data_IF_842343439455
#
_entry.id   IF_842343439455
#
_cell.length_a   1.000
_cell.length_b   1.000
_cell.length_c   1.000
_cell.angle_alpha   90.00
_cell.angle_beta   90.00
_cell.angle_gamma   90.00
#
_symmetry.space_group_name_H-M   'P 1'
#
loop_
_entity.id
_entity.type
_entity.pdbx_description
1 polymer ?
#
# COMPACT_ATOMS: atom_id res chain seq x y z
N UNK A 1 31.28 6.00 -34.30
CA UNK A 1 30.15 6.48 -34.04
C UNK A 1 29.20 5.67 -32.81
N UNK A 2 29.81 6.07 -31.62
CA UNK A 2 29.39 5.24 -29.97
C UNK A 2 29.13 6.24 -29.27
N UNK A 3 29.55 7.18 -29.30
CA UNK A 3 29.46 8.46 -28.14
C UNK A 3 27.92 8.75 -27.72
N UNK A 4 26.72 8.42 -28.14
CA UNK A 4 25.62 9.09 -28.12
C UNK A 4 25.04 8.64 -27.10
N UNK A 5 25.12 6.82 -26.71
CA UNK A 5 24.09 6.01 -25.75
C UNK A 5 25.06 6.23 -24.17
N UNK A 6 26.00 6.58 -24.15
CA UNK A 6 26.06 6.48 -22.63
C UNK A 6 25.52 7.90 -22.16
N UNK A 7 25.70 8.91 -22.76
CA UNK A 7 25.11 10.08 -22.57
C UNK A 7 23.47 9.73 -22.25
N UNK A 8 23.00 9.99 -23.06
CA UNK A 8 21.18 9.37 -22.90
C UNK A 8 21.15 8.45 -21.64
N UNK A 9 21.82 7.59 -20.55
CA UNK A 9 21.85 6.68 -20.10
C UNK A 9 22.13 7.41 -18.67
N UNK A 10 22.52 7.92 -18.62
CA UNK A 10 23.42 9.37 -17.23
C UNK A 10 22.43 9.98 -17.23
N UNK A 11 21.77 11.08 -18.50
CA UNK A 11 21.04 11.68 -17.95
C UNK A 11 19.45 11.13 -17.31
N UNK A 12 19.11 9.92 -17.74
CA UNK A 12 17.94 9.44 -17.27
C UNK A 12 17.98 8.63 -15.63
N UNK A 13 19.50 8.74 -15.37
CA UNK A 13 19.63 8.00 -14.33
C UNK A 13 19.94 9.75 -13.19
N UNK A 14 19.93 10.38 -13.92
CA UNK A 14 19.99 12.04 -12.74
C UNK A 14 18.81 12.31 -12.77
N UNK A 15 17.74 11.89 -13.74
CA UNK A 15 16.66 12.36 -13.98
C UNK A 15 15.51 11.51 -12.67
N UNK A 16 16.21 10.38 -12.91
CA UNK A 16 15.37 9.39 -11.81
C UNK A 16 15.89 9.96 -9.73
N UNK A 17 16.91 9.38 -9.89
CA UNK A 17 17.78 10.26 -8.50
C UNK A 17 16.99 12.23 -8.11
N UNK A 18 17.53 12.73 -9.44
CA UNK A 18 16.16 13.88 -9.09
C UNK A 18 14.91 13.87 -8.55
N UNK A 19 13.70 12.84 -9.22
CA UNK A 19 12.79 12.85 -8.85
C UNK A 19 12.57 12.08 -7.50
N UNK A 20 13.54 11.37 -7.12
CA UNK A 20 13.40 10.63 -5.74
C UNK A 20 13.69 11.63 -4.97
N UNK A 21 14.74 12.67 -4.54
CA UNK A 21 14.68 13.24 -3.67
C UNK A 21 14.24 14.38 -3.92
N UNK A 22 13.17 14.89 -4.82
CA UNK A 22 11.81 15.39 -4.80
C UNK A 22 10.93 15.21 -4.03
N UNK A 23 10.74 13.63 -4.50
CA UNK A 23 9.83 13.12 -3.40
C UNK A 23 10.14 12.32 -1.97
N UNK A 24 11.09 12.91 -1.70
CA UNK A 24 11.55 13.21 -0.53
C UNK A 24 11.59 13.95 0.44
N UNK A 25 11.45 15.42 0.09
CA UNK A 25 11.33 16.58 0.21
C UNK A 25 10.05 16.69 0.89
N UNK A 26 8.83 16.12 0.17
CA UNK A 26 7.38 16.55 0.08
C UNK A 26 6.85 15.68 1.34
N UNK A 27 7.60 14.60 1.76
CA UNK A 27 7.01 13.93 2.93
C UNK A 27 7.63 13.93 4.02
N UNK A 28 8.21 15.12 4.12
CA UNK A 28 8.95 16.08 5.35
C UNK A 28 7.64 17.08 6.05
N UNK A 29 6.80 17.47 4.90
CA UNK A 29 6.04 18.42 4.70
C UNK A 29 4.46 18.26 5.11
N UNK A 30 3.80 17.42 5.94
CA UNK A 30 2.63 17.00 5.87
C UNK A 30 2.59 16.04 6.88
N UNK A 31 1.98 16.84 8.36
CA UNK A 31 1.51 15.99 9.55
C UNK A 31 0.75 14.62 9.10
N UNK A 32 1.28 13.78 9.89
CA UNK A 32 -0.39 12.69 10.17
C UNK A 32 -1.37 12.74 11.21
N UNK A 33 -2.32 11.92 10.51
CA UNK A 33 -3.89 12.52 11.74
C UNK A 33 -4.15 11.09 11.90
N UNK A 34 -4.65 10.73 12.71
CA UNK A 34 -5.21 9.19 13.00
C UNK A 34 -7.01 9.59 12.79
N UNK A 35 -7.60 8.39 12.09
CA UNK A 35 -8.51 8.63 11.72
C UNK A 35 -9.84 7.46 12.67
N UNK A 36 -10.49 7.40 13.10
CA UNK A 36 -11.79 6.07 13.92
C UNK A 36 -13.03 6.38 13.44
N UNK A 37 -13.05 4.98 13.14
CA UNK A 37 -14.31 4.80 12.71
C UNK A 37 -15.30 3.77 12.98
N UNK A 38 -15.93 3.69 13.86
CA UNK A 38 -16.64 3.03 14.51
C UNK A 38 -18.12 2.39 13.83
N UNK A 39 -18.31 1.02 13.33
CA UNK A 39 -19.55 1.02 12.52
C UNK A 39 -19.92 -0.87 13.15
N UNK A 40 -20.86 -1.09 13.19
CA UNK A 40 -22.08 -2.47 13.36
C UNK A 40 -22.54 -2.90 12.12
N UNK A 41 -22.16 -4.32 11.79
CA UNK A 41 -22.35 -4.90 10.82
C UNK A 41 -23.21 -6.67 11.79
N UNK A 42 -24.58 -6.79 10.75
CA UNK A 42 -25.24 -7.74 10.84
C UNK A 42 -24.71 -9.25 10.61
N UNK A 43 -23.57 -9.70 10.69
CA UNK A 43 -22.85 -10.87 10.32
C UNK A 43 -21.64 -11.37 11.50
N UNK A 44 -20.91 -12.43 11.29
CA UNK A 44 -20.39 -13.43 12.26
C UNK A 44 -18.68 -12.08 11.67
N UNK A 45 -18.12 -12.23 13.15
CA UNK A 45 -16.90 -11.52 13.27
C UNK A 45 -15.98 -12.50 11.72
N UNK A 46 -16.25 -13.49 11.81
CA UNK A 46 -15.51 -14.46 11.00
C UNK A 46 -15.56 -13.91 9.14
N UNK A 47 -17.19 -13.39 9.27
CA UNK A 47 -17.17 -13.13 7.62
C UNK A 47 -16.47 -11.96 7.33
N UNK A 48 -16.53 -10.99 8.28
CA UNK A 48 -15.82 -9.38 8.46
C UNK A 48 -14.64 -10.00 8.22
N UNK A 49 -13.67 -10.69 8.87
CA UNK A 49 -12.16 -10.73 8.96
C UNK A 49 -11.66 -11.11 7.41
N UNK A 50 -12.37 -12.17 6.70
CA UNK A 50 -12.34 -12.83 5.75
C UNK A 50 -12.67 -11.32 4.47
N UNK A 51 -13.29 -10.79 4.64
CA UNK A 51 -13.46 -9.13 4.02
C UNK A 51 -12.19 -8.88 3.89
N UNK A 52 -11.43 -8.91 4.59
CA UNK A 52 -10.00 -8.57 4.36
C UNK A 52 -8.96 -9.25 4.07
N UNK A 53 -9.01 -10.70 4.32
CA UNK A 53 -7.43 -11.44 4.19
C UNK A 53 -8.60 -12.59 2.96
N UNK A 54 -9.12 -12.92 2.15
CA UNK A 54 -9.05 -13.47 1.10
C UNK A 54 -9.65 -12.84 -0.08
N UNK A 55 -9.10 -13.09 -0.54
CA UNK A 55 -8.14 -12.17 -1.69
C UNK A 55 -9.70 -12.22 -2.95
N UNK A 56 -10.43 -13.67 -2.93
CA UNK A 56 -12.33 -13.09 -3.87
C UNK A 56 -12.94 -12.18 -3.08
N UNK A 57 -12.86 -12.34 -2.04
CA UNK A 57 -13.50 -11.48 -1.10
C UNK A 57 -13.40 -10.05 -1.06
N UNK A 58 -12.24 -9.67 -1.31
CA UNK A 58 -11.90 -8.23 -1.40
C UNK A 58 -11.92 -8.08 -2.67
N UNK A 59 -11.66 -8.74 -3.96
CA UNK A 59 -12.01 -8.28 -5.10
C UNK A 59 -13.33 -7.74 -5.32
N UNK A 60 -14.20 -8.85 -4.82
CA UNK A 60 -16.02 -8.37 -4.50
C UNK A 60 -16.15 -7.37 -4.18
N UNK A 61 -15.39 -6.94 -2.83
CA UNK A 61 -16.43 -5.88 -2.07
C UNK A 61 -15.51 -4.41 -2.58
N UNK A 62 -14.26 -4.53 -3.14
CA UNK A 62 -13.32 -3.36 -4.06
C UNK A 62 -13.65 -3.16 -5.10
N UNK A 63 -14.39 -4.11 -5.99
CA UNK A 63 -14.96 -4.29 -7.65
C UNK A 63 -13.59 -4.04 -8.17
N UNK A 64 -12.22 -4.80 -7.75
CA UNK A 64 -11.09 -4.68 -8.28
C UNK A 64 -10.19 -5.74 -8.03
N UNK A 65 -9.25 -5.56 -8.74
CA UNK A 65 -8.07 -6.76 -8.42
C UNK A 65 -7.35 -6.82 -7.38
N UNK A 66 -7.87 -7.67 -6.31
CA UNK A 66 -6.61 -7.56 -5.21
C UNK A 66 -5.79 -8.70 -4.80
N UNK A 67 -4.56 -8.25 -4.06
CA UNK A 67 -3.41 -9.61 -4.30
C UNK A 67 -3.69 -9.55 -2.70
N UNK A 68 -3.84 -10.91 -2.04
CA UNK A 68 -3.21 -10.63 -0.58
C UNK A 68 -2.76 -11.89 -0.37
N UNK A 69 -1.68 -11.90 0.55
CA UNK A 69 -1.07 -12.96 1.48
C UNK A 69 -1.30 -13.02 2.89
N UNK A 70 -2.22 -13.58 3.34
CA UNK A 70 -3.19 -13.43 4.59
C UNK A 70 -1.96 -14.32 5.63
N UNK A 71 -1.29 -13.74 5.88
CA UNK A 71 0.01 -14.47 6.83
C UNK A 71 0.75 -13.13 7.67
N UNK A 72 0.98 -13.07 9.02
CA UNK A 72 1.78 -11.84 9.66
C UNK A 72 3.26 -11.72 8.85
N UNK A 73 3.29 -10.62 8.49
CA UNK A 73 4.35 -10.01 7.48
C UNK A 73 4.06 -10.17 5.83
N UNK A 74 3.33 -10.75 5.59
CA UNK A 74 2.56 -11.18 3.99
C UNK A 74 2.47 -9.68 3.76
N UNK A 75 2.50 -9.27 2.42
CA UNK A 75 2.06 -7.77 1.69
C UNK A 75 0.53 -8.67 0.85
N UNK A 76 0.13 -7.21 0.55
CA UNK A 76 -1.13 -7.12 0.25
C UNK A 76 -1.41 -5.61 -0.92
N UNK A 77 -2.41 -5.91 -2.12
CA UNK A 77 -2.39 -4.80 -2.67
C UNK A 77 -4.07 -4.84 -3.23
N UNK A 78 -4.81 -3.82 -2.96
CA UNK A 78 -6.02 -3.20 -3.30
C UNK A 78 -6.23 -2.12 -4.24
N UNK A 79 -7.16 -2.15 -4.93
CA UNK A 79 -7.53 -1.61 -5.94
C UNK A 79 -6.75 -1.46 -7.39
N UNK A 80 -6.17 -2.72 -7.68
CA UNK A 80 -5.23 -2.79 -8.96
C UNK A 80 -3.90 -1.86 -8.66
N UNK A 81 -3.89 -2.19 -7.56
CA UNK A 81 -2.07 -1.66 -7.22
C UNK A 81 -1.98 0.37 -6.19
N UNK A 82 -3.62 0.69 -6.27
CA UNK A 82 -3.44 2.44 -5.65
C UNK A 82 -3.56 2.10 -3.92
N UNK A 83 -3.61 1.03 -3.20
CA UNK A 83 -3.20 0.77 -2.17
C UNK A 83 -2.44 -0.52 -2.22
N UNK A 84 -1.30 -0.33 -1.71
CA UNK A 84 -0.80 -1.51 -1.06
C UNK A 84 0.30 -1.63 0.35
N UNK A 85 0.35 -2.67 0.86
CA UNK A 85 0.58 -2.63 2.54
C UNK A 85 1.34 -4.26 3.16
N UNK A 86 1.23 -4.41 4.80
CA UNK A 86 1.93 -5.41 4.88
C UNK A 86 0.66 -5.67 6.17
N UNK A 87 0.44 -7.05 6.57
CA UNK A 87 -0.11 -7.78 7.15
C UNK A 87 0.74 -7.32 8.66
N UNK A 88 0.73 -6.58 9.93
CA UNK A 88 1.51 -6.40 10.80
C UNK A 88 0.87 -7.52 11.98
N UNK A 89 -0.35 -8.02 11.82
CA UNK A 89 -0.92 -8.95 12.94
C UNK A 89 -1.75 -9.54 12.73
N UNK A 90 -2.39 -10.60 12.62
CA UNK A 90 -3.27 -11.47 12.24
C UNK A 90 -3.87 -12.21 13.59
N UNK A 91 -4.72 -11.84 13.77
CA UNK A 91 -5.37 -12.65 15.07
C UNK A 91 -7.28 -12.50 14.79
N UNK A 92 -7.39 -13.91 13.95
CA UNK A 92 -8.94 -14.43 13.37
C UNK A 92 -9.55 -14.75 14.31
N UNK A 93 -10.52 -14.52 14.40
CA UNK A 93 -11.49 -13.24 13.73
C UNK A 93 -11.25 -12.17 14.67
N UNK A 94 -10.86 -11.97 15.72
CA UNK A 94 -10.96 -10.53 16.33
C UNK A 94 -10.52 -9.27 15.80
N UNK A 95 -8.45 -9.44 15.24
CA UNK A 95 -8.26 -8.14 14.88
C UNK A 95 -7.35 -8.48 13.87
N UNK A 96 -7.15 -7.37 13.06
CA UNK A 96 -6.23 -7.35 11.80
C UNK A 96 -5.82 -6.14 11.73
N UNK A 97 -4.08 -5.88 12.23
CA UNK A 97 -3.19 -4.63 11.92
C UNK A 97 -2.58 -4.77 11.07
N UNK A 98 -2.60 -3.82 10.18
CA UNK A 98 -2.22 -3.60 8.38
C UNK A 98 -1.27 -1.99 8.61
N UNK A 99 -0.31 -2.19 8.05
CA UNK A 99 0.94 -1.04 7.63
C UNK A 99 0.20 -0.85 6.00
N UNK A 100 -0.38 0.56 5.67
CA UNK A 100 -0.72 0.80 4.42
C UNK A 100 -0.30 1.97 3.31
N UNK A 101 -0.15 2.24 1.81
CA UNK A 101 -0.02 3.40 1.51
C UNK A 101 -0.96 4.11 0.68
N UNK A 102 -1.01 4.68 0.17
CA UNK A 102 -1.61 4.90 -1.18
C UNK A 102 0.48 5.03 -2.16
N UNK A 103 0.13 4.55 -3.99
CA UNK A 103 1.09 4.85 -4.30
C UNK A 103 1.03 6.26 -4.78
N UNK A 104 0.54 7.12 -4.66
CA UNK A 104 0.37 8.52 -4.57
C UNK A 104 1.27 8.83 -3.79
N UNK A 105 1.86 8.52 -2.61
CA UNK A 105 2.28 8.72 -1.34
C UNK A 105 3.94 8.71 -1.01
N UNK A 106 4.72 9.41 -1.06
CA UNK A 106 5.95 9.63 -0.71
C UNK A 106 6.69 8.26 -0.36
N UNK A 107 7.36 7.97 -1.27
CA UNK A 107 8.33 6.69 -0.91
C UNK A 107 8.92 6.75 0.20
N UNK A 108 8.70 5.03 1.23
CA UNK A 108 8.73 4.99 2.26
C UNK A 108 7.81 5.80 3.45
N UNK A 109 6.58 6.55 3.04
CA UNK A 109 5.56 7.19 3.72
C UNK A 109 4.59 5.84 4.43
N UNK A 110 4.20 5.54 5.17
CA UNK A 110 2.60 4.42 5.47
C UNK A 110 2.17 5.19 6.46
N UNK A 111 0.78 4.57 6.48
CA UNK A 111 0.44 4.30 7.85
C UNK A 111 0.72 4.37 9.11
N UNK A 112 0.81 5.08 10.53
CA UNK A 112 0.85 4.97 11.46
C UNK A 112 0.07 5.03 12.62
#
# INVERSE_FOLDING_TARGET
>A
SDNGAAAAAAAAAAQAKAAAAAKAKAASAGGTRSISIVAKYHCRPADIFECFTVEGRVSMFTQSRAIIQPVPGGTFSWYGGSISGEFVELAPPNRIVMRWRFNTWEEGVFSK
#
